data_IF_349052451476
#
_entry.id   IF_349052451476
#
_cell.length_a   1.000
_cell.length_b   1.000
_cell.length_c   1.000
_cell.angle_alpha   90.00
_cell.angle_beta   90.00
_cell.angle_gamma   90.00
#
_symmetry.space_group_name_H-M   'P 1'
#
loop_
_entity.id
_entity.type
_entity.pdbx_description
1 polymer ?
#
# COMPACT_ATOMS: atom_id res chain seq x y z
N UNK A 1 10.95 10.26 -18.21
CA UNK A 1 10.88 8.97 -16.77
C UNK A 1 12.34 9.06 -16.58
N UNK A 2 12.28 8.69 -15.09
CA UNK A 2 13.80 8.49 -14.73
C UNK A 2 14.14 6.94 -14.21
N UNK A 3 12.42 6.63 -14.07
CA UNK A 3 12.55 5.24 -13.56
C UNK A 3 11.05 4.66 -13.97
N UNK A 4 10.94 3.09 -14.26
CA UNK A 4 9.52 2.86 -14.84
C UNK A 4 9.70 1.35 -13.86
N UNK A 5 8.64 0.97 -13.35
CA UNK A 5 8.21 -0.34 -13.15
C UNK A 5 7.15 -1.04 -13.18
N UNK A 6 6.52 -2.62 -13.80
CA UNK A 6 5.30 -2.61 -13.39
C UNK A 6 5.04 -3.34 -11.97
N UNK A 7 5.85 -3.45 -10.95
CA UNK A 7 5.79 -3.74 -9.51
C UNK A 7 5.23 -2.60 -8.95
N UNK A 8 4.04 -2.58 -8.05
CA UNK A 8 3.68 -1.46 -7.49
C UNK A 8 4.47 -1.27 -6.13
N UNK A 9 5.06 -2.05 -5.73
CA UNK A 9 5.81 -2.58 -4.11
C UNK A 9 7.43 -1.63 -4.75
N UNK A 10 8.14 -1.93 -5.72
CA UNK A 10 9.63 -0.99 -6.41
C UNK A 10 8.91 0.44 -6.43
N UNK A 11 7.80 0.78 -7.22
CA UNK A 11 7.12 2.31 -7.37
C UNK A 11 6.89 3.08 -5.49
N UNK A 12 6.40 2.05 -4.70
CA UNK A 12 6.16 2.91 -3.77
C UNK A 12 7.52 3.32 -2.81
N UNK A 13 8.77 2.46 -2.96
CA UNK A 13 10.06 2.03 -2.03
C UNK A 13 10.41 3.74 -3.31
N UNK A 14 10.64 3.93 -4.29
CA UNK A 14 11.22 4.81 -4.92
C UNK A 14 10.04 6.03 -4.30
N UNK A 15 8.86 6.12 -3.59
CA UNK A 15 8.35 7.51 -3.85
C UNK A 15 8.73 7.53 -2.10
N UNK A 16 8.60 6.35 -1.42
CA UNK A 16 8.91 6.68 0.12
C UNK A 16 10.32 7.23 0.22
N UNK A 17 11.44 7.10 -0.48
CA UNK A 17 13.05 7.46 -0.33
C UNK A 17 12.93 8.55 -1.54
N UNK A 18 11.86 9.32 -0.99
CA UNK A 18 11.69 10.76 -1.83
C UNK A 18 12.29 10.96 -3.55
N UNK A 19 12.66 9.77 -4.31
CA UNK A 19 13.34 9.98 -5.60
C UNK A 19 12.36 10.06 -6.53
N UNK A 20 10.47 9.73 -6.35
CA UNK A 20 9.81 9.93 -7.12
C UNK A 20 8.59 10.12 -7.03
N UNK A 21 7.62 11.10 -8.01
CA UNK A 21 5.99 11.07 -7.76
C UNK A 21 5.94 10.05 -8.61
N UNK A 22 4.80 9.27 -8.27
CA UNK A 22 3.69 8.28 -8.83
C UNK A 22 2.47 8.67 -8.97
N UNK A 23 1.96 7.98 -10.50
CA UNK A 23 0.34 8.35 -9.96
C UNK A 23 -0.08 6.68 -9.42
N UNK A 24 -0.74 6.68 -8.70
CA UNK A 24 -1.18 5.57 -7.86
C UNK A 24 -3.02 5.50 -7.49
N UNK A 25 -3.36 4.10 -7.43
CA UNK A 25 -4.90 4.12 -6.99
C UNK A 25 -4.67 4.23 -5.29
N UNK A 26 -6.14 4.46 -4.91
CA UNK A 26 -6.00 4.86 -3.50
C UNK A 26 -5.83 3.06 -2.33
N UNK A 27 -5.96 2.33 -3.11
CA UNK A 27 -5.85 0.66 -2.79
C UNK A 27 -4.17 0.73 -2.67
N UNK A 28 -3.70 0.96 -3.69
CA UNK A 28 -2.14 1.14 -3.43
C UNK A 28 -1.05 2.40 -2.52
N UNK A 29 -2.03 3.29 -2.05
CA UNK A 29 -1.01 4.20 -1.11
C UNK A 29 -0.87 3.28 0.49
N UNK A 30 0.32 3.95 0.78
CA UNK A 30 0.86 3.29 2.07
C UNK A 30 0.95 4.44 2.98
N UNK A 31 0.78 4.16 4.39
CA UNK A 31 1.14 5.58 5.53
C UNK A 31 2.76 5.71 5.10
N UNK A 32 2.76 6.96 5.06
CA UNK A 32 4.06 8.26 4.90
C UNK A 32 4.47 8.63 3.63
N UNK A 33 3.26 8.81 2.73
CA UNK A 33 3.17 9.04 1.23
C UNK A 33 2.29 10.42 1.70
N UNK A 34 2.93 10.91 0.83
CA UNK A 34 2.22 12.21 0.46
C UNK A 34 1.04 12.28 -0.93
N UNK A 35 -0.33 12.66 -0.49
CA UNK A 35 -0.74 13.15 -1.89
C UNK A 35 -0.95 14.28 -2.27
N UNK A 36 -1.00 14.11 -3.38
CA UNK A 36 -0.74 15.43 -4.06
C UNK A 36 -1.97 15.88 -5.16
N UNK A 37 -2.38 17.42 -5.45
CA UNK A 37 -3.49 17.67 -5.36
C UNK A 37 -3.49 19.18 -6.83
N UNK A 38 -4.62 19.51 -6.58
CA UNK A 38 -5.07 20.74 -7.11
C UNK A 38 -3.94 22.06 -6.49
N UNK A 39 -3.96 21.75 -5.31
CA UNK A 39 -2.97 22.80 -4.09
C UNK A 39 -1.62 22.70 -4.59
N UNK A 40 -1.07 21.68 -5.33
CA UNK A 40 0.22 21.29 -5.59
C UNK A 40 0.43 21.68 -6.93
N UNK A 41 -0.47 22.22 -7.73
CA UNK A 41 -0.66 22.00 -9.17
C UNK A 41 -0.64 20.95 -9.84
N UNK A 42 -1.15 19.97 -9.49
CA UNK A 42 -1.99 18.44 -9.91
C UNK A 42 -2.75 18.82 -10.69
N UNK A 43 -2.84 18.51 -11.71
CA UNK A 43 -4.41 17.87 -12.28
C UNK A 43 -5.08 16.92 -11.34
N UNK A 44 -6.57 16.31 -11.84
CA UNK A 44 -7.65 15.42 -11.13
C UNK A 44 -6.81 14.14 -12.20
N UNK A 45 -6.74 13.13 -11.74
CA UNK A 45 -6.68 11.78 -12.20
C UNK A 45 -7.52 11.50 -12.67
N UNK A 46 -7.51 10.50 -14.01
CA UNK A 46 -9.08 9.73 -14.50
C UNK A 46 -9.15 8.67 -13.50
N UNK A 47 -10.77 8.29 -12.98
CA UNK A 47 -10.88 6.81 -12.50
C UNK A 47 -10.38 5.56 -13.52
N UNK A 48 -9.83 4.86 -12.04
CA UNK A 48 -8.67 3.82 -12.30
C UNK A 48 -10.38 2.62 -12.31
N UNK A 49 -11.10 1.90 -13.07
CA UNK A 49 -11.69 1.01 -13.19
C UNK A 49 -10.96 -0.38 -13.19
N UNK A 50 -11.81 -1.28 -12.97
CA UNK A 50 -10.77 -2.98 -12.74
C UNK A 50 -12.22 -3.27 -12.97
N UNK A 51 -12.13 -4.37 -13.18
CA UNK A 51 -13.17 -5.51 -14.52
C UNK A 51 -13.22 -6.72 -13.56
N UNK A 52 -14.39 -7.81 -13.64
CA UNK A 52 -13.79 -8.85 -13.29
C UNK A 52 -13.99 -9.74 -14.55
N UNK A 53 -13.35 -10.78 -15.37
CA UNK A 53 -13.98 -11.49 -16.24
C UNK A 53 -13.95 -12.78 -15.42
N UNK A 54 -15.55 -13.82 -15.89
CA UNK A 54 -15.82 -14.52 -15.93
C UNK A 54 -15.88 -15.52 -16.84
N UNK A 55 -15.34 -16.91 -16.66
CA UNK A 55 -15.37 -17.96 -17.45
C UNK A 55 -16.69 -18.48 -17.24
N UNK A 56 -16.99 -19.66 -18.39
CA UNK A 56 -18.26 -20.44 -17.90
C UNK A 56 -18.01 -21.50 -16.74
N UNK A 57 -18.91 -21.51 -16.02
CA UNK A 57 -18.63 -22.29 -14.76
C UNK A 57 -20.10 -23.50 -14.88
N UNK A 58 -20.17 -24.51 -13.67
CA UNK A 58 -21.41 -24.91 -13.62
C UNK A 58 -21.98 -24.52 -11.84
N UNK A 59 -20.89 -23.69 -11.68
CA UNK A 59 -21.22 -23.01 -10.04
C UNK A 59 -21.20 -21.55 -9.88
N UNK A 60 -22.11 -21.11 -10.51
CA UNK A 60 -22.42 -19.60 -10.81
C UNK A 60 -22.76 -18.53 -9.54
N UNK A 61 -22.75 -19.43 -8.38
CA UNK A 61 -23.57 -18.93 -7.17
C UNK A 61 -22.24 -19.11 -6.69
N UNK A 62 -21.21 -19.10 -6.90
CA UNK A 62 -19.71 -19.11 -5.66
C UNK A 62 -18.97 -18.23 -6.53
N UNK A 63 -19.22 -17.74 -8.09
CA UNK A 63 -18.68 -16.99 -8.65
C UNK A 63 -19.42 -15.49 -8.73
N UNK A 64 -20.65 -15.27 -8.46
CA UNK A 64 -21.15 -14.23 -7.61
C UNK A 64 -20.80 -13.76 -6.06
N UNK A 65 -21.06 -14.63 -5.61
CA UNK A 65 -20.68 -14.82 -4.13
C UNK A 65 -18.88 -14.20 -4.28
N UNK A 66 -17.86 -14.12 -4.63
CA UNK A 66 -16.43 -14.17 -5.03
C UNK A 66 -16.85 -12.58 -5.53
N UNK A 67 -17.38 -12.26 -6.59
CA UNK A 67 -17.60 -11.14 -7.41
C UNK A 67 -18.00 -10.03 -6.84
N UNK A 68 -18.71 -10.13 -5.50
CA UNK A 68 -19.79 -9.11 -4.76
C UNK A 68 -18.64 -9.08 -3.68
N UNK A 69 -17.83 -10.22 -3.11
CA UNK A 69 -17.32 -9.55 -1.96
C UNK A 69 -16.12 -9.25 -2.23
N UNK A 70 -15.39 -9.01 -3.34
CA UNK A 70 -14.54 -8.52 -4.12
C UNK A 70 -14.86 -6.80 -4.52
N UNK A 71 -15.99 -6.96 -4.96
CA UNK A 71 -16.35 -5.16 -5.30
C UNK A 71 -16.98 -4.45 -3.88
N UNK A 72 -17.13 -5.51 -2.41
CA UNK A 72 -17.70 -4.96 -1.78
C UNK A 72 -15.92 -4.66 -0.43
N UNK A 73 -15.58 -5.73 -0.94
CA UNK A 73 -14.00 -4.94 -0.40
C UNK A 73 -13.35 -3.92 -0.66
N UNK A 74 -13.32 -3.59 -2.23
CA UNK A 74 -12.63 -2.48 -2.63
C UNK A 74 -13.59 -1.51 -2.65
N UNK A 75 -14.69 -1.19 -2.39
CA UNK A 75 -15.49 0.28 -2.06
C UNK A 75 -15.12 0.16 -0.76
N UNK A 76 -14.89 -0.04 0.51
CA UNK A 76 -14.71 0.45 1.54
C UNK A 76 -13.41 0.40 1.53
N UNK A 77 -12.67 0.74 0.84
CA UNK A 77 -10.71 1.37 0.53
C UNK A 77 -10.65 2.95 0.83
N UNK A 78 -10.66 3.27 2.29
CA UNK A 78 -10.56 4.42 2.62
C UNK A 78 -9.33 5.23 2.60
N UNK A 79 -8.77 5.93 2.03
CA UNK A 79 -7.17 6.57 2.05
C UNK A 79 -6.69 6.86 3.33
N UNK A 80 -5.70 6.49 4.17
CA UNK A 80 -4.65 6.46 5.02
C UNK A 80 -5.05 7.97 5.10
N UNK A 81 -5.85 8.41 6.50
CA UNK A 81 -5.79 10.11 6.66
C UNK A 81 -4.16 9.91 6.68
N UNK A 82 -3.84 11.12 6.18
CA UNK A 82 -2.24 11.56 6.89
C UNK A 82 -2.14 11.94 8.01
N UNK A 83 -1.77 11.38 8.99
CA UNK A 83 -1.17 11.45 9.93
C UNK A 83 -0.32 12.96 9.88
N UNK A 84 -0.87 14.07 10.52
CA UNK A 84 -0.57 15.49 10.49
C UNK A 84 1.51 14.75 10.91
N UNK A 85 2.56 15.87 10.22
CA UNK A 85 3.77 15.50 10.27
C UNK A 85 3.94 16.31 11.71
N UNK A 86 3.52 15.38 12.95
CA UNK A 86 4.72 15.56 13.71
C UNK A 86 6.18 15.27 13.76
N UNK A 87 6.68 16.02 14.15
CA UNK A 87 7.96 15.92 13.37
C UNK A 87 8.59 14.17 13.92
N UNK A 88 9.08 13.49 12.95
CA UNK A 88 9.52 12.18 13.09
C UNK A 88 10.90 12.47 13.14
N UNK A 89 12.00 12.25 14.75
CA UNK A 89 12.68 12.42 14.83
C UNK A 89 13.75 11.23 14.85
N UNK A 90 14.32 11.04 13.43
CA UNK A 90 15.39 10.53 12.71
C UNK A 90 16.66 10.06 13.80
N UNK A 91 16.97 11.15 14.58
CA UNK A 91 18.31 10.85 15.36
C UNK A 91 17.58 10.19 16.51
N UNK A 92 16.51 9.75 17.06
CA UNK A 92 16.79 9.29 17.61
C UNK A 92 16.35 7.51 17.88
N UNK A 93 16.06 6.84 16.47
CA UNK A 93 15.99 5.66 15.85
C UNK A 93 18.24 5.47 15.94
N UNK A 94 18.81 6.28 15.34
CA UNK A 94 20.48 6.15 15.50
C UNK A 94 21.17 5.66 16.60
N UNK A 95 19.90 5.81 18.08
CA UNK A 95 20.94 5.60 19.19
C UNK A 95 20.39 4.45 19.78
N UNK A 96 19.40 3.64 19.02
CA UNK A 96 18.38 2.42 19.41
C UNK A 96 19.53 1.47 18.95
N UNK A 97 20.57 1.66 19.19
CA UNK A 97 21.36 0.44 18.74
C UNK A 97 21.44 -0.68 20.21
N UNK A 98 20.41 -1.79 19.07
CA UNK A 98 20.47 -3.14 19.97
C UNK A 98 20.81 -3.34 20.90
N UNK A 99 20.03 -4.09 21.71
CA UNK A 99 20.30 -4.99 23.03
C UNK A 99 19.86 -5.97 22.41
N UNK A 100 20.74 -7.04 21.78
CA UNK A 100 21.02 -8.16 21.52
C UNK A 100 20.29 -9.41 22.49
N UNK A 101 19.25 -9.56 22.81
CA UNK A 101 18.85 -10.46 23.72
C UNK A 101 19.40 -11.89 23.11
N UNK A 102 20.02 -13.04 23.53
CA UNK A 102 21.00 -13.69 23.54
C UNK A 102 19.64 -15.05 23.58
N UNK A 103 19.22 -15.28 22.49
CA UNK A 103 17.99 -16.54 23.06
C UNK A 103 18.95 -17.43 22.91
N UNK A 104 19.34 -18.55 23.97
CA UNK A 104 19.61 -19.51 24.61
C UNK A 104 18.76 -20.11 25.20
N UNK A 105 18.61 -21.95 25.02
CA UNK A 105 17.91 -22.46 25.93
C UNK A 105 15.74 -22.15 25.63
N UNK A 106 15.29 -23.42 25.55
CA UNK A 106 15.24 -24.36 26.21
C UNK A 106 14.69 -25.52 24.81
N UNK A 107 15.00 -26.82 24.41
CA UNK A 107 14.30 -27.96 23.81
C UNK A 107 13.53 -28.59 25.03
N UNK A 108 12.86 -30.24 24.83
CA UNK A 108 11.45 -30.20 23.47
C UNK A 108 10.75 -30.58 24.85
N UNK A 109 9.53 -30.74 24.00
CA UNK A 109 7.94 -31.67 24.52
C UNK A 109 6.96 -31.87 23.42
N UNK A 110 6.82 -32.80 23.57
CA UNK A 110 6.02 -33.35 22.63
C UNK A 110 4.78 -33.11 21.79
#
# INVERSE_FOLDING_TARGET
VLFSSFSATVITAAVLSGLAVSVLPECALRPGMRVLGEADGFGQLPDCRIGIMRGQTSQPEIVDALARHIAESLDNISVPVSEEAGSFDFAALAFAKMKRVKANQIMPGW
#
